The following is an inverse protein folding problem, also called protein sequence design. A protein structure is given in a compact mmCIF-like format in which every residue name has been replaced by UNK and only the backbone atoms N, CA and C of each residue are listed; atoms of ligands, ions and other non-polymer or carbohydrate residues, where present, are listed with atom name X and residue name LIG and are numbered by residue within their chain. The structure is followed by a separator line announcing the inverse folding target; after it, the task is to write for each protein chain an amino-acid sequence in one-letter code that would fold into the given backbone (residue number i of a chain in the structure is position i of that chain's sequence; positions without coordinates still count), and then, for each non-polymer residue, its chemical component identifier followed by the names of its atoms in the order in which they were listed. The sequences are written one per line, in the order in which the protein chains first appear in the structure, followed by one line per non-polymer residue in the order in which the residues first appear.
data_IF_226758719460
#
_entry.id   IF_226758719460
#
_cell.length_a   1.000
_cell.length_b   1.000
_cell.length_c   1.000
_cell.angle_alpha   90.00
_cell.angle_beta   90.00
_cell.angle_gamma   90.00
#
_symmetry.space_group_name_H-M   'P 1'
#
loop_
_entity.id
_entity.type
_entity.pdbx_description
1 polymer ?
#
# COMPACT_ATOMS: atom_id res chain seq x y z
N UNK A 1 53.20 -41.45 -46.04
CA UNK A 1 53.26 -40.36 -46.74
C UNK A 1 51.76 -41.04 -46.94
N UNK A 2 50.64 -40.29 -47.23
CA UNK A 2 49.78 -40.34 -48.03
C UNK A 2 48.85 -41.73 -48.46
N UNK A 3 47.67 -42.25 -47.99
CA UNK A 3 46.43 -41.65 -48.45
C UNK A 3 45.27 -42.38 -48.06
N UNK A 4 44.12 -41.90 -47.44
CA UNK A 4 42.60 -41.83 -48.33
C UNK A 4 41.95 -42.96 -49.14
N UNK A 5 41.29 -43.53 -48.51
CA UNK A 5 39.80 -43.91 -49.69
C UNK A 5 38.56 -44.69 -48.19
N UNK A 6 37.62 -43.77 -48.43
CA UNK A 6 36.16 -44.24 -47.73
C UNK A 6 35.80 -45.63 -48.08
N UNK A 7 34.81 -45.90 -47.17
CA UNK A 7 33.71 -47.07 -46.94
C UNK A 7 34.05 -47.62 -46.01
N UNK A 8 32.94 -48.14 -45.82
CA UNK A 8 31.42 -48.83 -45.58
C UNK A 8 30.75 -48.46 -44.07
N UNK A 9 29.57 -49.19 -44.31
CA UNK A 9 28.02 -48.68 -43.85
C UNK A 9 27.98 -50.14 -43.11
N UNK A 10 27.01 -50.57 -41.85
CA UNK A 10 26.16 -51.06 -41.48
C UNK A 10 26.07 -52.09 -40.13
N UNK A 11 25.32 -52.17 -39.38
CA UNK A 11 24.64 -52.74 -38.24
C UNK A 11 25.86 -53.35 -37.12
N UNK A 12 24.75 -52.90 -35.99
CA UNK A 12 23.98 -53.41 -35.19
C UNK A 12 23.90 -53.25 -33.57
N UNK A 13 23.15 -52.27 -33.23
CA UNK A 13 21.94 -52.83 -32.21
C UNK A 13 22.36 -53.06 -30.92
N UNK A 14 21.59 -52.10 -29.80
CA UNK A 14 21.71 -52.25 -28.41
C UNK A 14 20.88 -51.15 -27.93
N UNK A 15 19.62 -51.85 -27.79
CA UNK A 15 18.79 -50.69 -27.11
C UNK A 15 19.52 -50.67 -25.39
N UNK A 16 19.05 -49.25 -24.76
CA UNK A 16 19.10 -48.89 -23.82
C UNK A 16 17.95 -47.79 -23.70
N UNK A 17 17.08 -48.44 -23.04
CA UNK A 17 15.52 -47.30 -22.32
C UNK A 17 15.91 -45.71 -22.09
N UNK A 18 14.73 -45.01 -22.56
CA UNK A 18 14.36 -44.07 -22.57
C UNK A 18 13.60 -44.13 -20.54
N UNK A 19 14.81 -43.83 -19.91
CA UNK A 19 14.09 -43.33 -18.52
C UNK A 19 13.87 -42.09 -18.41
N UNK A 20 12.41 -41.91 -18.23
CA UNK A 20 11.54 -41.16 -17.35
C UNK A 20 12.14 -40.71 -16.23
N UNK A 21 13.20 -40.09 -15.31
CA UNK A 21 13.02 -39.67 -14.33
C UNK A 21 12.43 -38.31 -13.48
N UNK A 22 11.02 -37.85 -13.27
CA UNK A 22 10.41 -37.39 -12.78
C UNK A 22 10.98 -37.28 -11.29
N UNK A 23 11.11 -35.33 -11.59
CA UNK A 23 10.65 -35.23 -9.60
C UNK A 23 12.01 -35.26 -8.78
N UNK A 24 12.66 -34.53 -8.64
CA UNK A 24 12.99 -33.75 -7.17
C UNK A 24 13.66 -32.44 -6.80
N UNK A 25 14.22 -31.63 -7.27
CA UNK A 25 14.10 -30.49 -5.73
C UNK A 25 14.16 -29.41 -6.90
N UNK A 26 13.14 -28.39 -6.62
CA UNK A 26 13.71 -26.81 -6.24
C UNK A 26 14.64 -26.39 -5.47
N UNK A 27 15.69 -26.34 -5.77
CA UNK A 27 17.04 -25.57 -5.00
C UNK A 27 15.84 -24.28 -4.64
N UNK A 28 15.59 -24.30 -3.15
CA UNK A 28 15.41 -22.54 -2.94
C UNK A 28 16.82 -21.74 -3.84
N UNK A 29 16.64 -21.02 -4.25
CA UNK A 29 17.90 -19.77 -4.58
C UNK A 29 17.92 -19.12 -3.40
N UNK A 30 19.11 -19.67 -2.84
CA UNK A 30 19.23 -19.22 -1.68
C UNK A 30 19.82 -17.56 -2.17
N UNK A 31 19.31 -16.57 -2.72
CA UNK A 31 19.31 -15.08 -2.53
C UNK A 31 20.75 -15.12 -1.90
N UNK A 32 22.07 -14.77 -2.06
CA UNK A 32 23.48 -15.43 -1.34
C UNK A 32 22.91 -13.11 -1.35
N UNK A 33 22.55 -12.69 0.05
CA UNK A 33 22.81 -11.78 0.79
C UNK A 33 23.86 -10.90 0.65
N UNK A 34 24.34 -9.64 0.58
CA UNK A 34 25.58 -9.69 0.91
C UNK A 34 25.85 -9.66 2.90
N UNK A 35 27.51 -10.03 2.55
CA UNK A 35 28.00 -10.37 3.83
C UNK A 35 27.68 -9.31 4.63
N UNK A 36 27.14 -8.03 4.64
CA UNK A 36 27.29 -6.92 5.21
C UNK A 36 25.77 -6.25 5.75
N UNK A 37 24.90 -6.74 5.18
CA UNK A 37 23.27 -6.54 5.13
C UNK A 37 22.84 -7.61 6.25
N UNK A 38 22.31 -6.78 7.47
CA UNK A 38 21.46 -7.28 8.40
C UNK A 38 19.89 -6.97 8.66
N UNK A 39 19.25 -7.83 8.35
CA UNK A 39 17.71 -7.91 8.33
C UNK A 39 16.91 -7.15 9.80
N UNK A 40 16.91 -6.05 9.50
CA UNK A 40 15.94 -5.24 10.62
C UNK A 40 14.49 -5.24 10.16
N UNK A 41 14.14 -6.05 11.57
CA UNK A 41 12.77 -6.44 11.97
C UNK A 41 12.35 -5.09 12.52
N UNK A 42 11.30 -4.47 12.45
CA UNK A 42 10.47 -3.57 12.84
C UNK A 42 9.15 -3.42 13.71
N UNK A 43 9.13 -3.00 14.67
CA UNK A 43 7.84 -3.39 15.27
C UNK A 43 6.80 -2.69 14.83
N UNK A 44 5.15 -2.70 14.90
CA UNK A 44 4.36 -2.16 14.65
C UNK A 44 3.95 -1.78 12.95
N UNK A 45 4.83 -2.80 11.67
CA UNK A 45 5.44 -3.03 10.70
C UNK A 45 4.93 -3.93 9.96
N UNK A 46 4.46 -4.43 8.87
CA UNK A 46 4.25 -5.28 7.93
C UNK A 46 3.07 -5.47 7.58
N UNK A 47 2.49 -6.40 6.68
CA UNK A 47 0.61 -6.63 6.22
C UNK A 47 -0.50 -6.41 7.24
N UNK A 48 -0.38 -6.83 8.27
CA UNK A 48 -1.42 -6.68 9.08
C UNK A 48 -1.18 -4.88 9.42
N UNK A 49 -0.20 -4.40 9.18
CA UNK A 49 -0.67 -2.66 9.74
C UNK A 49 -0.54 -2.08 8.02
N UNK A 50 -0.77 -2.81 7.04
CA UNK A 50 -0.86 -1.93 5.52
C UNK A 50 -2.27 -1.30 5.57
N UNK A 51 -2.54 -0.69 4.86
CA UNK A 51 -4.29 -0.13 4.39
C UNK A 51 -5.31 -1.49 3.64
N UNK A 52 -6.26 -1.67 3.85
CA UNK A 52 -7.03 -2.29 3.01
C UNK A 52 -8.33 -1.37 2.94
N UNK A 53 -9.16 -2.40 2.70
CA UNK A 53 -10.52 -2.15 2.12
C UNK A 53 -11.33 -0.97 2.91
N UNK A 54 -11.08 -1.39 4.36
CA UNK A 54 -11.73 -1.26 5.78
C UNK A 54 -11.46 0.18 6.52
N UNK A 55 -9.87 -0.15 6.30
CA UNK A 55 -8.81 1.05 6.92
C UNK A 55 -7.97 1.42 6.54
N UNK A 56 -7.71 3.03 6.35
CA UNK A 56 -6.61 3.72 6.19
C UNK A 56 -5.59 3.63 7.11
N UNK A 57 -4.55 3.06 7.00
CA UNK A 57 -3.28 2.99 7.93
C UNK A 57 -1.81 3.13 7.22
N UNK A 58 -1.05 3.66 8.64
CA UNK A 58 0.05 4.13 9.20
C UNK A 58 0.92 3.75 10.11
N UNK A 59 1.94 3.92 9.40
CA UNK A 59 2.92 3.60 10.56
C UNK A 59 4.58 4.10 11.11
N UNK A 60 4.70 4.60 11.98
CA UNK A 60 5.94 5.15 12.20
C UNK A 60 6.78 5.58 13.74
N UNK A 61 8.05 6.25 12.93
CA UNK A 61 8.75 5.44 14.59
C UNK A 61 9.47 6.91 15.12
N UNK A 62 9.57 6.95 15.93
CA UNK A 62 9.92 8.46 16.79
C UNK A 62 10.89 7.96 18.07
N UNK A 63 12.13 8.49 18.05
CA UNK A 63 12.96 9.12 19.06
C UNK A 63 13.50 10.36 19.70
N UNK A 64 13.72 9.89 20.88
CA UNK A 64 14.02 11.11 21.48
C UNK A 64 14.72 10.61 23.27
N UNK A 65 15.51 10.96 23.52
CA UNK A 65 15.49 11.29 25.11
C UNK A 65 14.65 11.28 26.07
N UNK A 66 13.35 12.03 25.92
CA UNK A 66 12.46 11.56 26.71
C UNK A 66 10.97 10.45 25.92
N UNK A 67 10.62 9.53 26.52
CA UNK A 67 9.54 8.97 26.45
C UNK A 67 8.65 9.50 25.19
N UNK A 68 8.52 10.41 26.16
CA UNK A 68 6.81 10.95 25.94
C UNK A 68 6.75 11.96 24.53
N UNK A 69 8.48 12.74 24.48
CA UNK A 69 8.84 13.06 23.16
C UNK A 69 8.71 12.20 21.90
N UNK A 70 9.29 10.93 22.50
CA UNK A 70 9.47 9.56 21.24
C UNK A 70 8.07 9.19 20.77
N UNK A 71 7.09 9.43 21.67
CA UNK A 71 5.51 9.32 20.93
C UNK A 71 5.20 10.02 20.40
N UNK A 72 5.12 10.99 20.66
CA UNK A 72 4.57 12.03 19.73
C UNK A 72 4.84 12.57 18.58
N UNK A 73 6.92 12.31 18.43
CA UNK A 73 7.02 11.99 17.35
C UNK A 73 6.73 11.09 16.61
N UNK A 74 6.58 9.89 17.12
CA UNK A 74 6.00 8.72 15.93
C UNK A 74 4.62 8.83 15.50
N UNK A 75 3.81 9.58 16.73
CA UNK A 75 2.24 10.04 16.12
C UNK A 75 2.20 10.85 15.00
N UNK A 76 2.95 11.95 15.88
CA UNK A 76 2.77 12.62 14.83
C UNK A 76 3.41 12.52 13.17
N UNK A 77 4.19 11.50 12.86
CA UNK A 77 4.71 11.41 11.86
C UNK A 77 3.46 10.42 11.13
N UNK A 78 3.23 9.22 11.79
CA UNK A 78 2.22 8.20 11.22
C UNK A 78 0.61 9.06 11.03
N UNK A 79 0.31 10.01 11.94
CA UNK A 79 -0.87 11.60 10.98
C UNK A 79 0.00 11.82 9.90
N UNK A 80 0.88 12.41 9.68
CA UNK A 80 1.14 13.13 8.65
C UNK A 80 1.16 12.38 6.93
N UNK A 81 1.84 11.09 7.77
CA UNK A 81 1.88 9.95 6.24
C UNK A 81 0.06 10.07 6.27
N UNK A 82 -0.46 9.30 6.97
CA UNK A 82 -1.48 8.89 7.36
C UNK A 82 -2.86 10.22 6.30
N UNK A 83 -2.26 10.93 6.41
CA UNK A 83 -3.25 12.14 6.07
C UNK A 83 -3.05 12.56 4.51
N UNK A 84 -1.60 12.20 4.15
CA UNK A 84 -0.99 12.17 2.57
C UNK A 84 -1.84 11.66 2.09
N UNK A 85 -1.63 10.49 2.54
CA UNK A 85 -2.41 8.93 1.80
C UNK A 85 -3.96 9.26 1.66
N UNK A 86 -4.66 9.48 2.49
CA UNK A 86 -6.21 10.14 2.11
C UNK A 86 -6.01 11.46 1.71
N UNK A 87 -5.26 12.12 1.25
CA UNK A 87 -5.57 13.22 0.43
C UNK A 87 -5.31 13.10 -0.80
N UNK A 88 -4.15 11.79 -1.28
CA UNK A 88 -4.15 11.59 -2.29
C UNK A 88 -5.12 10.54 -2.78
N UNK A 89 -5.47 9.54 -2.06
CA UNK A 89 -6.59 8.77 -2.44
C UNK A 89 -8.08 9.79 -2.83
N UNK A 90 -8.49 10.65 -2.31
CA UNK A 90 -9.52 11.41 -2.49
C UNK A 90 -9.39 12.07 -3.25
N UNK A 91 -8.21 13.02 -4.14
CA UNK A 91 -7.94 13.64 -5.30
C UNK A 91 -8.44 12.57 -6.37
N UNK A 92 -7.52 10.91 -6.05
CA UNK A 92 -8.25 10.33 -7.28
C UNK A 92 -9.86 9.56 -7.55
N UNK A 93 -10.25 9.60 -6.15
CA UNK A 93 -11.62 9.28 -6.26
C UNK A 93 -12.36 10.36 -6.82
N UNK A 94 -12.26 11.78 -6.61
CA UNK A 94 -12.54 12.96 -7.37
C UNK A 94 -12.76 13.38 -8.44
N UNK A 95 -11.27 12.99 -9.05
CA UNK A 95 -10.90 12.98 -10.49
C UNK A 95 -11.79 11.86 -11.41
N UNK A 96 -12.10 10.35 -11.00
CA UNK A 96 -12.36 9.62 -11.42
C UNK A 96 -14.10 9.59 -11.39
N UNK A 97 -14.04 10.02 -10.21
CA UNK A 97 -15.89 10.24 -9.85
C UNK A 97 -16.68 11.43 -11.05
N UNK A 98 -15.56 12.70 -11.34
CA UNK A 98 -16.13 13.61 -12.35
C UNK A 98 -16.05 13.48 -13.82
N UNK A 99 -14.93 12.52 -14.01
CA UNK A 99 -14.67 12.40 -14.84
C UNK A 99 -15.93 11.31 -15.34
N UNK A 100 -16.36 10.02 -14.81
CA UNK A 100 -17.30 9.28 -15.13
C UNK A 100 -18.82 10.22 -14.81
N UNK A 101 -19.16 11.18 -14.51
CA UNK A 101 -20.22 11.56 -14.70
C UNK A 101 -20.60 12.84 -15.70
N UNK A 102 -21.80 13.29 -15.75
CA UNK A 102 -22.33 13.97 -16.54
C UNK A 102 -22.26 15.77 -15.91
N UNK A 103 -21.25 15.67 -15.42
CA UNK A 103 -20.93 17.44 -15.26
C UNK A 103 -20.87 18.32 -16.05
N UNK A 104 -21.40 19.74 -16.45
CA UNK A 104 -21.00 20.11 -17.39
C UNK A 104 -19.66 20.99 -17.35
N UNK A 105 -19.66 21.50 -15.94
CA UNK A 105 -18.18 21.89 -15.73
C UNK A 105 -17.21 21.17 -15.11
N UNK A 106 -16.71 20.27 -15.40
CA UNK A 106 -15.69 19.18 -14.94
C UNK A 106 -14.78 19.75 -13.79
N UNK A 107 -14.06 20.80 -14.80
CA UNK A 107 -12.64 21.53 -14.33
C UNK A 107 -13.06 22.05 -12.83
N UNK A 108 -14.31 23.04 -12.66
CA UNK A 108 -14.24 23.76 -11.12
C UNK A 108 -14.93 22.41 -10.51
N UNK A 109 -15.77 21.50 -11.20
CA UNK A 109 -15.81 20.36 -9.99
C UNK A 109 -14.96 19.57 -9.27
N UNK A 110 -13.70 19.24 -10.21
CA UNK A 110 -12.60 18.70 -9.93
C UNK A 110 -12.30 19.77 -8.43
N UNK A 111 -11.98 20.92 -9.29
CA UNK A 111 -11.35 21.29 -7.92
C UNK A 111 -11.71 21.68 -6.57
N UNK A 112 -12.97 21.77 -6.44
CA UNK A 112 -13.90 22.05 -5.14
C UNK A 112 -14.13 20.30 -4.84
N UNK A 113 -13.93 19.39 -5.15
CA UNK A 113 -13.53 18.29 -4.39
C UNK A 113 -12.09 17.98 -4.06
N UNK A 114 -10.88 18.61 -4.52
CA UNK A 114 -9.77 18.69 -4.38
C UNK A 114 -9.57 19.38 -2.92
N UNK A 115 -10.31 20.78 -3.14
CA UNK A 115 -10.18 21.49 -1.87
C UNK A 115 -11.28 20.85 -0.72
N UNK A 116 -11.78 19.98 -0.90
CA UNK A 116 -12.59 19.56 0.09
C UNK A 116 -12.02 18.31 0.54
N UNK A 117 -11.32 17.65 -0.13
CA UNK A 117 -10.18 16.31 0.27
C UNK A 117 -9.11 17.05 0.81
N UNK A 118 -8.50 17.97 1.11
CA UNK A 118 -7.33 18.64 2.16
C UNK A 118 -8.40 19.09 3.53
N UNK A 119 -9.42 19.53 3.07
CA UNK A 119 -10.79 20.11 4.12
C UNK A 119 -10.65 19.00 5.12
N UNK A 120 -11.30 17.90 4.72
CA UNK A 120 -12.06 16.63 5.17
C UNK A 120 -11.00 16.10 6.23
N UNK A 121 -9.38 16.14 5.43
CA UNK A 121 -8.51 14.87 6.25
C UNK A 121 -8.12 15.55 7.16
N UNK A 122 -7.98 17.17 7.11
CA UNK A 122 -7.45 17.67 8.54
C UNK A 122 -8.54 17.52 9.91
N UNK A 123 -9.37 17.23 10.07
CA UNK A 123 -10.90 17.49 10.60
C UNK A 123 -11.10 15.68 10.67
N UNK A 124 -11.05 14.85 9.79
CA UNK A 124 -11.13 13.44 10.44
C UNK A 124 -9.88 12.97 11.11
N UNK A 125 -8.86 13.35 10.89
CA UNK A 125 -7.86 12.60 12.09
C UNK A 125 -7.89 12.52 13.64
N UNK A 126 -9.43 13.39 14.25
CA UNK A 126 -10.14 13.32 15.41
C UNK A 126 -10.22 11.58 15.69
N UNK A 127 -10.54 10.74 14.41
CA UNK A 127 -11.16 9.29 14.57
C UNK A 127 -10.29 8.90 14.50
N UNK A 128 -9.10 8.53 14.59
CA UNK A 128 -8.04 7.74 14.48
C UNK A 128 -7.73 7.11 15.86
N UNK A 129 -7.63 5.79 15.48
CA UNK A 129 -6.85 4.83 16.37
C UNK A 129 -5.69 4.27 16.76
N UNK A 130 -5.46 4.01 17.42
CA UNK A 130 -3.40 3.13 17.82
C UNK A 130 -3.91 1.64 17.96
N UNK A 131 -3.69 1.32 16.60
CA UNK A 131 -3.69 -0.50 16.59
C UNK A 131 -2.10 -0.81 17.40
N UNK A 132 -1.52 -0.35 16.72
CA UNK A 132 -0.14 -0.90 17.55
C UNK A 132 0.65 0.09 18.30
N UNK A 133 1.25 0.12 19.36
CA UNK A 133 2.07 1.15 20.09
C UNK A 133 3.35 0.08 21.01
N UNK A 134 5.00 0.13 20.35
CA UNK A 134 5.67 -0.50 20.92
C UNK A 134 6.83 0.74 21.56
N UNK A 135 7.37 0.23 22.56
CA UNK A 135 8.73 1.37 22.83
C UNK A 135 9.75 0.44 23.34
N UNK A 136 11.01 1.08 23.21
CA UNK A 136 12.09 0.32 23.25
C UNK A 136 12.92 1.30 23.62
N UNK A 137 14.49 0.77 24.20
CA UNK A 137 15.00 1.69 24.67
C UNK A 137 16.21 1.28 24.57
N UNK A 138 17.76 2.16 23.41
CA UNK A 138 18.39 2.43 22.86
C UNK A 138 19.79 1.53 24.16
N UNK A 139 20.96 1.48 23.53
CA UNK A 139 22.16 1.02 24.35
C UNK A 139 22.67 2.73 24.64
N UNK A 140 22.43 3.48 24.08
CA UNK A 140 22.91 4.87 24.31
C UNK A 140 21.74 5.54 25.69
N UNK A 141 20.72 4.95 25.64
CA UNK A 141 19.74 5.68 26.75
C UNK A 141 18.55 6.28 25.56
N UNK A 142 18.52 6.31 24.67
CA UNK A 142 17.32 6.77 23.60
C UNK A 142 16.32 5.85 23.82
N UNK A 143 14.83 6.75 23.69
CA UNK A 143 13.93 5.51 23.55
C UNK A 143 13.36 6.13 22.40
N UNK A 144 12.71 4.79 21.86
CA UNK A 144 12.03 5.00 20.18
C UNK A 144 10.88 4.14 20.71
N UNK A 145 9.67 4.84 20.11
CA UNK A 145 8.78 4.45 19.99
C UNK A 145 8.27 4.22 18.75
N UNK A 146 7.71 2.59 18.19
CA UNK A 146 6.76 2.53 17.49
C UNK A 146 5.66 2.42 17.58
N UNK A 147 4.96 2.91 16.34
CA UNK A 147 3.54 3.18 16.60
C UNK A 147 2.76 3.14 14.69
N UNK A 148 1.91 2.29 14.72
CA UNK A 148 0.68 1.82 13.87
C UNK A 148 -0.46 2.79 14.22
N UNK A 149 -1.53 3.29 13.31
CA UNK A 149 -2.50 4.05 13.26
C UNK A 149 -3.52 3.45 12.40
N UNK A 150 -5.06 3.84 12.61
CA UNK A 150 -6.14 3.18 11.39
C UNK A 150 -7.02 4.05 11.71
N UNK A 151 -7.54 4.76 10.21
CA UNK A 151 -9.03 5.38 10.09
C UNK A 151 -9.71 4.58 9.37
N UNK A 152 -11.12 4.54 9.72
CA UNK A 152 -12.44 3.84 9.30
C UNK A 152 -12.49 4.41 7.74
N UNK A 153 -12.56 3.77 6.57
CA UNK A 153 -12.91 4.15 5.29
C UNK A 153 -13.80 4.78 5.10
N UNK A 154 -14.77 3.89 5.80
CA UNK A 154 -16.48 4.28 6.06
C UNK A 154 -16.68 5.45 6.94
N UNK A 155 -15.83 5.52 8.04
CA UNK A 155 -16.48 6.90 8.39
C UNK A 155 -15.86 8.41 7.58
N UNK A 156 -14.40 7.99 7.18
CA UNK A 156 -14.26 9.25 6.48
C UNK A 156 -15.44 9.92 5.07
N UNK A 157 -15.24 8.01 4.52
CA UNK A 157 -16.60 8.57 3.30
C UNK A 157 -17.71 9.35 3.35
N UNK A 158 -18.29 8.92 4.64
CA UNK A 158 -19.18 9.68 5.03
C UNK A 158 -19.29 10.77 5.54
N UNK A 159 -18.21 11.26 6.47
CA UNK A 159 -18.14 12.80 6.76
C UNK A 159 -17.76 13.56 5.16
N UNK A 160 -17.29 13.28 4.40
CA UNK A 160 -16.71 13.93 2.89
C UNK A 160 -18.21 13.94 2.02
N UNK A 161 -19.01 13.07 2.12
CA UNK A 161 -20.03 12.83 1.63
C UNK A 161 -20.45 13.94 2.09
N UNK A 162 -21.22 14.11 4.00
CA UNK A 162 -21.80 14.68 4.58
C UNK A 162 -21.19 16.56 4.15
N UNK A 163 -20.11 16.60 3.45
CA UNK A 163 -19.92 18.13 3.00
C UNK A 163 -19.93 17.87 1.60
N UNK A 164 -19.88 17.33 1.15
CA UNK A 164 -20.34 17.02 -0.89
C UNK A 164 -21.61 17.72 -1.15
N UNK A 165 -22.17 17.08 -0.11
CA UNK A 165 -23.65 17.35 -0.37
C UNK A 165 -24.48 18.81 -0.06
N UNK A 166 -23.49 19.04 0.93
CA UNK A 166 -24.13 20.85 1.66
C UNK A 166 -23.33 22.18 0.33
N UNK A 167 -22.29 20.79 -0.62
CA UNK A 167 -21.75 21.98 -1.40
C UNK A 167 -22.58 22.40 -2.60
N UNK A 168 -23.24 24.03 -2.98
CA UNK A 168 -24.62 24.30 -3.91
C UNK A 168 -23.94 23.66 -5.10
N UNK A 169 -22.30 23.54 -5.79
CA UNK A 169 -22.38 23.18 -7.37
C UNK A 169 -22.34 22.01 -7.06
N UNK A 170 -22.30 21.19 -6.46
CA UNK A 170 -22.44 19.28 -6.73
C UNK A 170 -23.75 19.07 -6.61
N UNK A 171 -24.55 19.54 -5.70
CA UNK A 171 -26.13 18.91 -4.66
C UNK A 171 -26.95 18.44 -5.76
N UNK A 172 -26.79 19.43 -7.31
CA UNK A 172 -27.93 19.06 -8.33
C UNK A 172 -27.18 17.58 -8.85
N UNK A 173 -26.23 17.05 -8.86
CA UNK A 173 -25.94 16.08 -9.98
C UNK A 173 -25.15 14.98 -9.13
N UNK A 174 -25.00 15.40 -7.71
CA UNK A 174 -24.20 14.39 -6.77
C UNK A 174 -24.88 12.91 -6.70
N UNK A 175 -24.22 12.10 -7.15
CA UNK A 175 -24.94 10.88 -6.44
C UNK A 175 -24.16 9.62 -5.77
N UNK A 176 -24.35 9.95 -4.14
CA UNK A 176 -23.34 9.02 -3.30
C UNK A 176 -23.23 7.74 -3.23
N UNK A 177 -23.85 6.69 -3.88
CA UNK A 177 -23.83 5.59 -4.42
C UNK A 177 -22.90 5.59 -5.69
N UNK A 178 -22.76 6.24 -6.46
CA UNK A 178 -21.55 6.01 -7.79
C UNK A 178 -20.18 6.92 -6.93
N UNK A 179 -20.60 8.05 -6.31
CA UNK A 179 -18.96 8.36 -5.82
C UNK A 179 -18.53 6.81 -4.38
N UNK A 180 -19.30 6.54 -3.09
CA UNK A 180 -19.20 5.76 -2.85
C UNK A 180 -18.61 4.42 -3.51
N UNK A 181 -19.25 3.83 -4.40
CA UNK A 181 -18.28 2.60 -5.66
C UNK A 181 -17.19 2.98 -5.92
N UNK A 182 -17.17 4.16 -6.72
CA UNK A 182 -15.94 5.03 -6.80
C UNK A 182 -14.34 5.05 -5.93
N UNK A 183 -14.96 5.30 -4.38
CA UNK A 183 -14.27 5.11 -3.62
C UNK A 183 -13.67 4.00 -2.98
N UNK A 184 -15.12 2.97 -3.11
CA UNK A 184 -14.37 1.51 -2.82
C UNK A 184 -13.66 0.76 -3.37
N UNK A 185 -13.58 0.74 -4.63
CA UNK A 185 -12.80 0.56 -6.27
C UNK A 185 -11.29 1.06 -6.22
N UNK A 186 -10.99 2.79 -5.41
CA UNK A 186 -10.04 3.16 -5.10
C UNK A 186 -8.91 2.92 -3.83
N UNK A 187 -9.97 2.25 -2.85
CA UNK A 187 -9.39 1.30 -1.76
C UNK A 187 -9.05 0.13 -2.29
N UNK A 188 -9.62 -0.69 -2.46
CA UNK A 188 -9.52 -2.22 -3.16
C UNK A 188 -8.00 -1.75 -4.24
N UNK A 189 -8.02 -0.76 -5.33
CA UNK A 189 -6.29 -0.98 -6.04
C UNK A 189 -5.44 -0.69 -5.08
N UNK A 190 -5.80 0.12 -3.78
CA UNK A 190 -5.05 0.62 -2.65
C UNK A 190 -4.14 -0.66 -2.09
N UNK A 191 -4.89 -1.53 -1.63
CA UNK A 191 -4.80 -3.04 -1.05
C UNK A 191 -3.96 -3.29 -1.86
N UNK A 192 -4.62 -3.97 -3.07
CA UNK A 192 -3.62 -4.28 -3.84
C UNK A 192 -2.16 -4.12 -4.60
N UNK A 193 -1.83 -2.51 -4.57
CA UNK A 193 -0.51 -1.68 -4.49
C UNK A 193 0.22 -2.48 -2.95
N UNK A 194 -0.36 -2.54 -2.58
CA UNK A 194 0.19 -2.64 -1.39
C UNK A 194 1.27 -3.96 -0.54
N UNK A 195 -0.02 -4.95 -1.21
CA UNK A 195 0.31 -6.37 -1.41
C UNK A 195 0.93 -6.85 -2.93
N UNK A 196 1.65 -5.89 -3.49
CA UNK A 196 2.77 -6.43 -4.64
C UNK A 196 2.24 -7.07 -5.56
N UNK A 197 0.91 -6.94 -5.85
CA UNK A 197 0.19 -8.12 -7.56
C UNK A 197 0.40 -7.16 -8.80
#
# INVERSE_FOLDING_TARGET
MKNWKTFALVALMGSMAFGFESCKKNKEVAESKPQDEVLVNVYCSGPEYFTNKEYFRSNAIGESLDQMTAKKKALSNARAQLAGDIENTMKIVGDNYVKSSEFNNKEEVTETFQEMARTVVDQTLQGLRVICEKQTKTVEGKYKTYIAIELSAEDLVSEYNERLTKDEQLKADYNYEKFKETFEAEMEKLEQQQYGN
#
